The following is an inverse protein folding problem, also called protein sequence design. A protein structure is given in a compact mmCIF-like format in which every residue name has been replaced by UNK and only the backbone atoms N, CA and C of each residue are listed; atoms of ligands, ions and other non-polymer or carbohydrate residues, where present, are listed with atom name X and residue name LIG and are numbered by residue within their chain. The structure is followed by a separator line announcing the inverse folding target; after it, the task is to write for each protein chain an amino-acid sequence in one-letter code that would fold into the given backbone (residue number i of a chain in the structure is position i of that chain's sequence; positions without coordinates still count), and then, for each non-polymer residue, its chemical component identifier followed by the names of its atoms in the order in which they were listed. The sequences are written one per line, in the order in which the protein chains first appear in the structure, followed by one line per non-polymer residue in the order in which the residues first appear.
data_IF_861556516939
#
_entry.id   IF_861556516939
#
_cell.length_a   1.000
_cell.length_b   1.000
_cell.length_c   1.000
_cell.angle_alpha   90.00
_cell.angle_beta   90.00
_cell.angle_gamma   90.00
#
_symmetry.space_group_name_H-M   'P 1'
#
loop_
_entity.id
_entity.type
_entity.pdbx_description
1 polymer ?
#
# COMPACT_ATOMS: atom_id res chain seq x y z
N UNK A 1 14.43 -1.09 11.04
CA UNK A 1 13.70 -2.39 10.84
C UNK A 1 11.99 -1.80 10.63
N UNK A 2 12.04 -2.64 9.63
CA UNK A 2 10.11 -1.98 9.46
C UNK A 2 9.42 -3.06 10.57
N UNK A 3 8.07 -2.54 10.65
CA UNK A 3 7.25 -3.67 11.28
C UNK A 3 6.50 -4.79 10.74
N UNK A 4 6.21 -5.64 10.95
CA UNK A 4 6.14 -7.13 10.57
C UNK A 4 4.39 -6.39 9.40
N UNK A 5 3.86 -5.71 10.11
CA UNK A 5 2.49 -4.68 9.13
C UNK A 5 3.06 -3.99 8.28
N UNK A 6 4.22 -3.39 8.26
CA UNK A 6 4.78 -2.25 7.66
C UNK A 6 5.83 -3.12 6.57
N UNK A 7 6.24 -4.22 6.30
CA UNK A 7 7.05 -4.93 5.64
C UNK A 7 5.96 -6.24 4.55
N UNK A 8 4.85 -6.38 5.05
CA UNK A 8 3.54 -6.90 4.99
C UNK A 8 2.78 -5.63 3.70
N UNK A 9 2.52 -4.72 4.04
CA UNK A 9 1.94 -4.13 3.13
C UNK A 9 3.06 -3.52 2.41
N UNK A 10 4.08 -2.93 2.23
CA UNK A 10 5.17 -3.05 1.68
C UNK A 10 5.50 -4.02 0.43
N UNK A 11 5.51 -5.30 1.05
CA UNK A 11 5.44 -6.37 -0.04
C UNK A 11 4.47 -6.43 -0.64
N UNK A 12 3.48 -6.63 -0.32
CA UNK A 12 2.17 -6.62 -0.78
C UNK A 12 1.93 -5.44 -2.24
N UNK A 13 2.19 -4.41 -1.70
CA UNK A 13 1.80 -2.97 -2.54
C UNK A 13 3.68 -3.48 -3.85
N UNK A 14 4.22 -3.84 -3.74
CA UNK A 14 5.34 -4.43 -4.86
C UNK A 14 4.77 -5.05 -5.40
N UNK A 15 3.76 -6.04 -4.93
CA UNK A 15 3.44 -7.28 -5.79
C UNK A 15 1.79 -6.94 -6.85
N UNK A 16 1.43 -5.53 -6.76
CA UNK A 16 0.25 -5.61 -7.33
C UNK A 16 0.84 -4.97 -8.37
N UNK A 17 0.37 -5.52 -10.00
CA UNK A 17 0.24 -5.02 -11.16
C UNK A 17 -0.53 -4.02 -11.20
N UNK A 18 -0.27 -2.29 -11.52
CA UNK A 18 -0.98 -1.40 -11.39
C UNK A 18 -2.40 -1.85 -12.06
N UNK A 19 -2.38 -2.46 -13.39
CA UNK A 19 -3.24 -2.38 -14.55
C UNK A 19 -4.25 -3.34 -14.09
N UNK A 20 -3.82 -4.19 -13.02
CA UNK A 20 -4.98 -5.09 -12.40
C UNK A 20 -6.19 -4.33 -11.71
N UNK A 21 -5.48 -2.80 -11.33
CA UNK A 21 -6.59 -2.39 -10.37
C UNK A 21 -7.32 -0.99 -11.71
N UNK A 22 -7.15 -0.97 -12.68
CA UNK A 22 -7.26 -0.40 -13.52
C UNK A 22 -6.41 1.19 -13.63
N UNK A 23 -5.18 0.92 -13.18
CA UNK A 23 -4.22 2.09 -13.47
C UNK A 23 -3.25 2.28 -14.13
N UNK A 24 -2.70 3.27 -14.48
CA UNK A 24 -1.69 3.23 -15.73
C UNK A 24 -0.77 2.88 -15.40
N UNK A 25 -0.01 2.26 -16.26
CA UNK A 25 1.09 1.12 -16.34
C UNK A 25 2.71 2.27 -16.02
N UNK A 26 3.34 1.89 -15.24
CA UNK A 26 4.55 2.80 -15.06
C UNK A 26 5.42 2.34 -15.82
N UNK A 27 5.94 3.53 -16.62
CA UNK A 27 7.40 3.09 -17.85
C UNK A 27 8.35 2.47 -17.80
N UNK A 28 8.95 1.14 -18.45
CA UNK A 28 9.67 0.52 -18.25
C UNK A 28 10.99 0.50 -17.35
N UNK A 29 11.24 0.01 -15.93
CA UNK A 29 12.54 0.39 -15.24
C UNK A 29 12.11 0.93 -14.13
N UNK A 30 10.94 1.64 -13.95
CA UNK A 30 10.91 1.72 -12.27
C UNK A 30 9.62 1.15 -11.78
N UNK A 31 9.98 0.79 -10.05
CA UNK A 31 9.09 -0.34 -9.23
C UNK A 31 8.49 -1.01 -10.18
N UNK A 32 8.31 -2.67 -10.57
CA UNK A 32 7.08 -3.02 -10.71
C UNK A 32 5.86 -3.16 -10.19
N UNK A 33 5.24 -2.64 -8.98
CA UNK A 33 4.30 -2.75 -8.01
C UNK A 33 3.72 -1.55 -8.24
N UNK A 34 2.38 -1.39 -7.26
CA UNK A 34 1.33 -0.23 -6.79
C UNK A 34 2.54 1.35 -6.52
N UNK A 35 1.87 2.48 -6.96
CA UNK A 35 2.60 3.59 -6.29
C UNK A 35 2.23 3.24 -5.12
N UNK A 36 3.39 4.27 -3.83
CA UNK A 36 2.41 4.79 -2.49
C UNK A 36 1.18 5.53 -2.76
N UNK A 37 0.97 6.92 -3.75
CA UNK A 37 0.53 7.62 -4.08
C UNK A 37 -0.93 6.76 -4.46
N UNK A 38 -0.98 5.59 -5.62
CA UNK A 38 -2.10 5.14 -5.77
C UNK A 38 -2.76 4.41 -4.69
N UNK A 39 -2.02 3.62 -3.62
CA UNK A 39 -2.45 2.91 -2.53
C UNK A 39 -3.01 3.87 -1.45
N UNK A 40 -2.42 4.85 -1.23
CA UNK A 40 -2.71 5.95 -0.40
C UNK A 40 -4.16 6.26 -0.59
N UNK A 41 -4.21 6.70 -1.91
CA UNK A 41 -5.34 7.56 -2.70
C UNK A 41 -6.53 6.49 -2.32
N UNK A 42 -6.36 5.06 -2.48
CA UNK A 42 -7.32 3.74 -2.27
C UNK A 42 -7.55 3.67 -0.91
N UNK A 43 -6.93 3.49 -0.05
CA UNK A 43 -7.09 3.96 1.17
C UNK A 43 -7.43 5.04 1.81
N UNK A 44 -7.77 6.05 1.33
CA UNK A 44 -7.74 6.99 1.86
C UNK A 44 -7.08 7.88 2.84
N UNK A 45 -5.78 7.82 2.88
CA UNK A 45 -4.86 8.34 3.52
C UNK A 45 -3.67 8.98 3.03
N UNK A 46 -3.04 10.11 4.29
CA UNK A 46 -1.94 10.14 3.33
C UNK A 46 -0.90 9.46 2.85
N UNK A 47 0.20 9.68 1.78
CA UNK A 47 1.12 9.24 1.29
C UNK A 47 2.40 9.13 2.45
N UNK A 48 2.45 10.30 3.00
CA UNK A 48 3.22 10.36 4.11
C UNK A 48 3.19 9.15 5.54
N UNK A 49 1.57 9.24 5.56
CA UNK A 49 1.17 8.22 6.58
C UNK A 49 1.46 6.84 6.30
N UNK A 50 1.03 6.15 5.07
CA UNK A 50 1.75 5.11 4.28
C UNK A 50 3.22 4.53 4.59
N UNK A 51 4.02 6.49 4.35
CA UNK A 51 5.51 5.93 4.48
C UNK A 51 6.00 5.47 5.98
N UNK A 52 5.22 5.65 7.16
CA UNK A 52 5.18 5.76 7.98
C UNK A 52 5.16 4.15 8.95
N UNK A 53 3.90 3.94 8.01
CA UNK A 53 3.74 2.19 8.15
C UNK A 53 4.73 1.71 7.69
N UNK A 54 5.19 2.03 6.11
CA UNK A 54 6.11 0.72 5.31
C UNK A 54 6.87 0.95 6.15
N UNK A 55 7.61 2.23 6.99
CA UNK A 55 8.69 2.31 7.67
C UNK A 55 8.73 1.76 8.74
N UNK A 56 7.83 0.88 9.27
CA UNK A 56 8.12 0.61 10.78
C UNK A 56 7.54 1.80 11.80
N UNK A 57 7.55 3.16 11.51
CA UNK A 57 7.73 4.04 12.28
C UNK A 57 6.06 4.91 13.10
N UNK A 58 5.23 3.92 12.34
CA UNK A 58 3.94 4.02 13.18
C UNK A 58 3.61 2.49 13.55
N UNK A 59 3.32 2.48 14.80
CA UNK A 59 3.53 0.96 15.40
C UNK A 59 1.47 0.32 15.79
N UNK A 60 0.85 1.31 15.49
CA UNK A 60 -0.80 1.19 16.18
C UNK A 60 -1.13 1.71 15.27
N UNK A 61 -1.40 1.76 13.77
CA UNK A 61 -2.56 2.05 13.09
C UNK A 61 -4.01 1.64 13.48
N UNK A 62 -4.96 2.03 13.29
CA UNK A 62 -5.98 1.80 13.98
C UNK A 62 -6.54 0.86 13.07
N UNK A 63 -7.68 0.10 13.65
CA UNK A 63 -8.12 -1.09 13.23
C UNK A 63 -8.59 -1.01 11.51
N UNK A 64 -9.41 0.64 11.26
CA UNK A 64 -10.11 1.10 10.15
C UNK A 64 -9.03 1.34 9.34
N UNK A 65 -7.47 1.90 9.58
CA UNK A 65 -6.71 1.81 8.52
C UNK A 65 -6.25 0.54 8.26
N UNK A 66 -6.20 -0.29 9.08
CA UNK A 66 -5.70 -1.79 8.66
C UNK A 66 -6.68 -2.01 7.36
N UNK A 67 -8.11 -2.24 7.89
CA UNK A 67 -8.81 -2.75 6.97
C UNK A 67 -9.01 -1.52 4.81
N UNK A 68 -8.89 -0.40 5.77
CA UNK A 68 -8.74 0.43 4.28
C UNK A 68 -7.58 0.36 3.28
N UNK A 69 -6.18 -0.08 4.45
CA UNK A 69 -5.23 -0.75 3.61
C UNK A 69 -5.51 -2.48 2.94
N UNK A 70 -6.14 -2.82 3.36
CA UNK A 70 -6.84 -4.19 3.35
C UNK A 70 -7.33 -3.98 1.63
N UNK A 71 -8.39 -3.25 1.47
CA UNK A 71 -9.25 -3.03 0.74
C UNK A 71 -8.18 -2.00 -0.52
N UNK A 72 -7.93 -1.41 0.02
CA UNK A 72 -6.77 -0.32 -0.83
C UNK A 72 -5.59 -1.16 -1.79
N UNK A 73 -5.11 -2.94 -1.55
CA UNK A 73 -4.89 -3.61 -1.37
C UNK A 73 -5.29 -4.92 -2.18
N UNK A 74 -6.46 -4.82 -2.30
CA UNK A 74 -7.43 -5.79 -2.86
C UNK A 74 -6.97 -7.11 -2.09
N UNK A 75 -7.13 -7.19 -0.79
CA UNK A 75 -6.74 -8.23 0.26
C UNK A 75 -7.98 -8.52 0.59
N UNK A 76 -9.54 -8.01 0.34
CA UNK A 76 -10.75 -8.18 0.73
C UNK A 76 -11.75 -8.42 -0.65
N UNK A 77 -12.06 -9.56 -0.78
CA UNK A 77 -13.26 -9.91 -1.61
C UNK A 77 -14.84 -9.58 -0.29
N UNK A 78 -15.29 -8.38 -0.69
CA UNK A 78 -16.72 -7.92 0.00
C UNK A 78 -17.28 -8.67 -0.46
#
# INVERSE_FOLDING_TARGET
MGTPLGDFVRAKRDSIRPESLGLAAVPRGRAPGLRRIDLAGRAGISVEYLTRIEQGRDRNPSPAVVNALADGLSLDQG
#
